data_IF_467087391686
#
_entry.id   IF_467087391686
#
_cell.length_a   1.000
_cell.length_b   1.000
_cell.length_c   1.000
_cell.angle_alpha   90.00
_cell.angle_beta   90.00
_cell.angle_gamma   90.00
#
_symmetry.space_group_name_H-M   'P 1'
#
loop_
_entity.id
_entity.type
_entity.pdbx_description
1 polymer ?
#
# COMPACT_ATOMS: atom_id res chain seq x y z
N UNK A 1 8.19 -8.61 -8.04
CA UNK A 1 8.90 -8.61 -6.97
C UNK A 1 8.15 -8.28 -6.18
N UNK A 2 6.98 -8.72 -5.42
CA UNK A 2 6.01 -7.98 -4.95
C UNK A 2 6.24 -6.34 -4.18
N UNK A 3 5.80 -5.39 -4.07
CA UNK A 3 5.94 -4.77 -3.43
C UNK A 3 5.08 -4.20 -2.85
N UNK A 4 4.46 -4.01 -1.96
CA UNK A 4 3.06 -2.67 -1.11
C UNK A 4 3.63 -1.37 -0.60
N UNK A 5 2.64 -0.65 -1.32
CA UNK A 5 3.15 0.94 -1.28
C UNK A 5 1.87 1.33 0.04
N UNK A 6 2.83 1.96 0.82
CA UNK A 6 1.69 3.37 1.97
C UNK A 6 2.37 4.50 1.45
N UNK A 7 1.22 4.83 1.34
CA UNK A 7 1.38 6.49 0.29
C UNK A 7 0.95 7.27 1.76
N UNK A 8 1.48 8.22 1.79
CA UNK A 8 0.56 9.54 2.99
C UNK A 8 -0.92 9.81 2.40
N UNK A 9 -1.84 9.61 3.17
CA UNK A 9 -2.87 10.56 3.29
C UNK A 9 -3.16 11.79 2.78
N UNK A 10 -2.75 12.66 1.90
CA UNK A 10 -3.07 14.31 1.35
C UNK A 10 -4.44 14.46 2.34
N UNK A 11 -4.56 15.29 2.92
CA UNK A 11 -5.66 16.01 3.67
C UNK A 11 -6.32 16.47 2.45
N UNK A 12 -7.06 16.68 1.74
CA UNK A 12 -8.04 16.64 0.47
C UNK A 12 -9.20 16.98 1.21
N UNK A 13 -9.83 18.10 1.85
CA UNK A 13 -10.69 18.54 2.18
C UNK A 13 -12.37 17.99 1.50
N UNK A 14 -13.00 17.12 2.66
CA UNK A 14 -14.36 16.42 2.27
C UNK A 14 -14.41 15.07 0.99
N UNK A 15 -13.60 13.98 1.25
CA UNK A 15 -14.23 12.39 0.51
C UNK A 15 -14.63 11.64 1.79
N UNK A 16 -15.05 11.44 2.41
CA UNK A 16 -15.64 10.31 3.07
C UNK A 16 -15.48 9.16 2.47
N UNK A 17 -14.19 8.62 2.83
CA UNK A 17 -13.89 6.95 2.15
C UNK A 17 -14.68 6.23 3.17
N UNK A 18 -16.00 5.31 2.95
CA UNK A 18 -16.39 4.88 3.85
C UNK A 18 -15.62 3.81 4.98
N UNK A 19 -16.15 3.57 6.31
CA UNK A 19 -15.62 2.64 7.13
C UNK A 19 -15.81 0.98 6.43
N UNK A 20 -14.47 1.01 6.10
CA UNK A 20 -14.92 -0.64 5.82
C UNK A 20 -14.29 -1.30 7.35
N UNK A 21 -15.25 -2.18 7.92
CA UNK A 21 -15.51 -2.81 8.81
C UNK A 21 -14.03 -3.56 8.71
N UNK A 22 -12.90 -3.53 9.43
CA UNK A 22 -11.92 -4.37 9.76
C UNK A 22 -12.76 -6.09 10.17
N UNK A 23 -12.57 -6.49 9.31
CA UNK A 23 -13.26 -8.60 9.60
C UNK A 23 -12.30 -9.15 9.63
N UNK A 24 -10.69 -8.82 10.34
CA UNK A 24 -10.06 -9.37 10.95
C UNK A 24 -10.28 -10.27 11.73
N UNK A 25 -10.36 -11.57 11.55
CA UNK A 25 -10.85 -12.27 12.37
C UNK A 25 -8.82 -13.15 11.91
N UNK A 26 -8.43 -12.55 12.79
CA UNK A 26 -7.17 -13.49 13.74
C UNK A 26 -6.63 -12.50 14.72
N UNK A 27 -6.83 -12.90 15.72
CA UNK A 27 -6.81 -12.04 17.48
C UNK A 27 -5.31 -11.68 17.36
N UNK A 28 -5.12 -10.73 17.15
CA UNK A 28 -4.19 -9.13 17.25
C UNK A 28 -4.61 -9.28 18.41
N UNK A 29 -3.71 -9.45 19.81
CA UNK A 29 -4.36 -9.36 21.24
C UNK A 29 -4.32 -7.39 21.09
N UNK A 30 -5.07 -7.17 21.97
CA UNK A 30 -5.70 -5.25 21.54
C UNK A 30 -4.01 -4.42 22.29
N UNK A 31 -3.86 -5.49 23.26
CA UNK A 31 -2.21 -5.14 23.87
C UNK A 31 -0.96 -4.62 22.85
N UNK A 32 -0.95 -5.82 21.81
CA UNK A 32 0.09 -5.80 20.01
C UNK A 32 -0.39 -4.72 19.56
N UNK A 33 -1.32 -4.76 19.07
CA UNK A 33 -2.21 -3.64 18.65
C UNK A 33 -1.86 -1.86 19.09
N UNK A 34 -1.84 -1.85 20.18
CA UNK A 34 -1.51 -0.70 20.98
C UNK A 34 -0.17 0.08 21.34
N UNK A 35 0.39 -1.68 21.05
CA UNK A 35 1.90 -0.91 21.02
C UNK A 35 2.44 -0.86 19.90
N UNK A 36 2.03 -1.13 18.83
CA UNK A 36 2.22 -0.98 17.44
C UNK A 36 1.77 0.42 17.31
N UNK A 37 0.48 0.76 17.46
CA UNK A 37 0.22 2.56 17.35
C UNK A 37 0.71 3.16 18.65
N UNK A 38 1.83 2.75 19.75
CA UNK A 38 2.09 3.73 20.40
C UNK A 38 3.61 3.81 19.34
N UNK A 39 4.71 2.77 18.95
CA UNK A 39 5.35 2.69 18.33
C UNK A 39 5.22 3.81 16.88
N UNK A 40 4.30 3.39 16.11
CA UNK A 40 4.09 4.39 15.35
C UNK A 40 3.76 5.86 15.39
N UNK A 41 3.27 6.58 16.64
CA UNK A 41 2.86 7.73 16.83
C UNK A 41 3.88 8.16 17.14
N UNK A 42 5.06 7.70 17.62
CA UNK A 42 6.32 8.15 17.87
C UNK A 42 7.92 7.94 16.80
N UNK A 43 7.59 7.41 15.88
CA UNK A 43 8.01 7.44 14.96
C UNK A 43 7.53 8.30 13.49
N UNK A 44 6.31 8.52 13.78
CA UNK A 44 5.48 9.37 12.51
C UNK A 44 5.84 10.80 12.50
N UNK A 45 6.83 11.41 13.28
CA UNK A 45 7.21 13.11 13.19
C UNK A 45 8.39 12.76 12.03
N UNK A 46 9.13 11.69 12.21
CA UNK A 46 10.57 11.24 12.01
C UNK A 46 10.27 10.74 10.13
N UNK A 47 9.47 10.24 9.86
CA UNK A 47 8.59 10.19 8.68
C UNK A 47 8.53 11.11 7.80
N UNK A 48 8.07 12.09 8.64
CA UNK A 48 7.86 13.85 7.72
C UNK A 48 6.51 12.95 6.70
N UNK A 49 5.78 12.57 6.49
CA UNK A 49 5.09 12.05 5.29
C UNK A 49 5.55 11.14 4.30
N UNK A 50 6.88 10.61 4.49
CA UNK A 50 7.54 9.90 3.24
C UNK A 50 6.99 8.20 3.03
N UNK A 51 6.52 8.28 2.12
CA UNK A 51 5.98 7.08 1.15
C UNK A 51 7.01 5.44 1.73
N UNK A 52 6.39 4.29 2.22
CA UNK A 52 7.03 3.17 2.76
C UNK A 52 6.37 2.04 1.34
N UNK A 53 7.51 1.40 1.19
CA UNK A 53 7.76 0.40 0.26
C UNK A 53 7.97 -1.22 1.21
N UNK A 54 7.18 -2.05 1.36
CA UNK A 54 7.32 -3.13 1.91
C UNK A 54 7.63 -3.80 0.57
N UNK A 55 8.50 -4.39 0.41
CA UNK A 55 9.12 -5.52 -1.11
C UNK A 55 9.67 -6.95 -0.44
N UNK A 56 9.62 -7.66 -0.98
CA UNK A 56 9.86 -9.04 -1.14
C UNK A 56 9.02 -9.95 -1.64
N UNK A 57 9.14 -11.41 -1.31
CA UNK A 57 8.22 -12.47 -1.50
C UNK A 57 6.72 -12.29 -1.40
N UNK A 58 6.17 -12.45 -1.89
CA UNK A 58 4.57 -12.48 -1.81
C UNK A 58 4.52 -13.43 -0.40
N UNK A 59 3.65 -12.61 0.72
CA UNK A 59 3.30 -13.53 1.82
C UNK A 59 2.02 -12.57 2.75
N UNK A 60 0.91 -13.58 3.30
CA UNK A 60 -0.32 -12.61 3.64
C UNK A 60 0.16 -11.93 5.07
N UNK A 61 1.75 -12.39 5.38
CA UNK A 61 2.07 -11.46 6.29
C UNK A 61 2.43 -10.32 6.29
N UNK A 62 2.76 -9.81 5.09
CA UNK A 62 3.38 -8.65 4.48
C UNK A 62 1.56 -7.45 4.66
N UNK A 63 0.78 -8.36 3.55
CA UNK A 63 -0.50 -7.87 3.49
C UNK A 63 -1.31 -7.34 4.65
N UNK A 64 -1.46 -8.60 5.52
CA UNK A 64 -1.31 -7.96 6.95
C UNK A 64 -1.08 -6.75 7.82
N UNK A 65 0.11 -6.69 7.78
CA UNK A 65 1.24 -5.92 8.54
C UNK A 65 0.86 -4.34 7.67
N UNK A 66 1.30 -4.36 6.52
CA UNK A 66 1.07 -3.29 5.59
C UNK A 66 -0.31 -2.68 5.55
N UNK A 67 -1.65 -3.54 5.71
CA UNK A 67 -2.72 -2.89 6.16
C UNK A 67 -2.46 -2.00 7.47
N UNK A 68 -2.32 -2.80 8.77
CA UNK A 68 -2.15 -2.74 10.18
C UNK A 68 -1.51 -0.95 10.36
N UNK A 69 0.17 -1.00 9.58
CA UNK A 69 0.19 -0.64 9.33
C UNK A 69 0.23 1.35 8.93
N UNK A 70 -1.10 1.40 7.64
CA UNK A 70 -1.68 2.03 6.64
C UNK A 70 -2.82 2.91 7.94
N UNK A 71 -3.19 1.59 8.82
CA UNK A 71 -4.45 2.38 10.00
C UNK A 71 -3.66 3.02 10.93
N UNK A 72 -2.64 2.45 11.22
CA UNK A 72 -1.70 3.58 12.50
C UNK A 72 -1.25 4.35 12.25
N UNK A 73 -0.46 4.89 10.61
CA UNK A 73 -0.16 5.77 10.43
C UNK A 73 -0.80 6.57 9.64
N UNK A 74 -2.15 6.62 9.36
CA UNK A 74 -3.50 7.10 8.64
C UNK A 74 -2.69 7.00 7.03
N UNK A 75 -2.06 6.36 6.32
CA UNK A 75 -1.58 6.41 5.11
C UNK A 75 -2.78 5.24 4.47
N UNK A 76 -2.41 5.47 2.98
CA UNK A 76 -3.00 4.50 2.24
C UNK A 76 -2.46 3.39 1.21
N UNK A 77 -3.21 2.60 1.55
CA UNK A 77 -2.66 0.53 1.64
C UNK A 77 -2.46 0.44 -0.16
N UNK A 78 -1.70 -0.10 -0.79
CA UNK A 78 -2.05 0.05 -2.31
C UNK A 78 -1.29 -1.71 -2.35
N UNK A 79 -1.44 -2.60 -2.73
CA UNK A 79 -1.20 -3.51 -3.30
C UNK A 79 -0.81 -3.92 -4.71
N UNK A 80 0.20 -3.57 -4.54
CA UNK A 80 1.17 -3.78 -6.12
C UNK A 80 -0.16 -4.93 -7.28
N UNK A 81 0.03 -6.37 -6.90
CA UNK A 81 -0.93 -6.93 -7.89
C UNK A 81 -1.92 -6.41 -8.26
N UNK A 82 -2.52 -5.69 -7.39
CA UNK A 82 -3.92 -5.43 -7.59
C UNK A 82 -4.41 -3.91 -8.71
N UNK A 83 -2.77 -3.44 -8.51
CA UNK A 83 -2.57 -2.78 -9.80
C UNK A 83 -2.39 -3.00 -10.94
N UNK A 84 -1.58 -3.50 -10.99
CA UNK A 84 -0.89 -4.88 -12.06
C UNK A 84 -2.22 -4.94 -12.77
N UNK A 85 -3.33 -6.00 -12.31
CA UNK A 85 -4.54 -6.27 -13.00
C UNK A 85 -5.27 -5.60 -13.60
N UNK A 86 -5.60 -4.09 -12.67
CA UNK A 86 -6.17 -3.32 -13.07
C UNK A 86 -5.28 -2.60 -14.50
N UNK A 87 -4.77 -2.44 -14.58
CA UNK A 87 -3.93 -1.54 -15.60
C UNK A 87 -3.37 -2.63 -16.79
N UNK A 88 -3.72 -4.07 -17.03
CA UNK A 88 -3.52 -5.39 -17.02
C UNK A 88 -4.63 -5.98 -18.25
N UNK A 89 -5.64 -4.89 -17.83
CA UNK A 89 -7.32 -5.55 -18.11
C UNK A 89 -8.15 -6.75 -17.16
N UNK A 90 -7.28 -7.13 -16.09
CA UNK A 90 -7.65 -8.03 -15.30
C UNK A 90 -6.77 -9.44 -14.94
N UNK A 91 -7.08 -10.03 -13.42
CA UNK A 91 -6.17 -10.81 -13.21
C UNK A 91 -5.45 -11.98 -14.19
N UNK A 92 -6.87 -12.36 -15.67
CA UNK A 92 -6.15 -13.25 -16.37
C UNK A 92 -5.10 -12.66 -17.16
N UNK A 93 -4.93 -11.26 -17.72
CA UNK A 93 -4.29 -11.00 -18.53
C UNK A 93 -2.54 -10.43 -17.57
N UNK A 94 -2.95 -10.20 -16.38
CA UNK A 94 -1.66 -9.76 -15.52
C UNK A 94 -1.37 -11.40 -15.54
N UNK A 95 -1.49 -12.45 -15.62
CA UNK A 95 -0.82 -13.59 -15.17
C UNK A 95 -0.56 -14.35 -16.30
N UNK A 96 -1.53 -13.96 -17.68
CA UNK A 96 -1.15 -14.19 -18.63
C UNK A 96 0.70 -13.35 -18.89
N UNK A 97 0.26 -12.59 -18.76
CA UNK A 97 1.44 -11.46 -19.33
C UNK A 97 2.98 -11.79 -17.89
N UNK A 98 3.30 -12.18 -16.94
CA UNK A 98 3.94 -12.44 -15.99
C UNK A 98 4.60 -14.08 -16.54
N UNK A 99 3.80 -15.04 -16.84
CA UNK A 99 3.93 -15.99 -17.73
C UNK A 99 4.54 -16.25 -19.26
N UNK A 100 4.31 -15.27 -19.98
CA UNK A 100 5.13 -14.68 -21.09
C UNK A 100 6.12 -13.76 -21.49
N UNK A 101 6.34 -13.07 -19.91
CA UNK A 101 7.34 -11.84 -19.96
C UNK A 101 7.46 -11.30 -18.80
N UNK A 102 8.34 -12.19 -18.15
CA UNK A 102 8.56 -11.46 -16.96
C UNK A 102 9.27 -10.16 -16.67
N UNK A 103 9.57 -9.94 -17.47
CA UNK A 103 10.91 -8.52 -17.26
C UNK A 103 9.80 -7.49 -17.74
N UNK A 104 8.78 -7.86 -18.95
CA UNK A 104 7.44 -6.57 -19.05
C UNK A 104 6.70 -6.50 -17.92
N UNK A 105 6.34 -7.73 -17.44
CA UNK A 105 5.76 -7.86 -15.88
C UNK A 105 6.43 -7.04 -15.22
N UNK A 106 7.65 -7.21 -14.40
CA UNK A 106 8.39 -6.13 -13.56
C UNK A 106 8.53 -4.89 -14.06
N UNK A 107 8.48 -4.52 -15.53
CA UNK A 107 8.88 -2.98 -16.00
C UNK A 107 7.30 -2.09 -15.40
N UNK A 108 6.31 -3.22 -15.82
CA UNK A 108 5.09 -2.42 -15.65
C UNK A 108 5.11 -2.56 -13.96
N UNK A 109 4.96 -3.15 -13.01
CA UNK A 109 5.07 -3.39 -11.63
C UNK A 109 5.96 -2.24 -11.25
N UNK A 110 6.86 -1.78 -11.95
CA UNK A 110 7.38 -0.74 -11.58
C UNK A 110 7.13 0.90 -11.72
N UNK A 111 6.89 0.78 -13.28
CA UNK A 111 6.69 1.97 -13.74
C UNK A 111 5.26 2.74 -12.72
N UNK A 112 4.33 1.43 -12.41
CA UNK A 112 3.11 1.89 -11.76
C UNK A 112 3.47 2.16 -10.09
N UNK A 113 4.50 1.61 -9.14
CA UNK A 113 5.19 2.12 -8.31
C UNK A 113 5.58 3.88 -8.57
N UNK A 114 6.06 4.37 -9.36
CA UNK A 114 6.75 5.32 -10.27
C UNK A 114 5.75 6.37 -10.02
N UNK A 115 4.95 5.63 -10.68
CA UNK A 115 3.27 6.87 -11.42
C UNK A 115 2.56 7.16 -9.78
N UNK A 116 2.62 6.17 -8.80
CA UNK A 116 1.63 6.37 -7.36
C UNK A 116 2.85 7.73 -6.57
N UNK A 117 4.22 7.23 -6.34
CA UNK A 117 4.75 8.43 -6.49
C UNK A 117 4.98 9.61 -6.64
N UNK A 118 4.75 9.35 -8.16
CA UNK A 118 4.52 11.26 -8.52
C UNK A 118 3.40 11.99 -8.31
N UNK A 119 1.88 11.06 -8.14
CA UNK A 119 0.92 11.43 -7.73
C UNK A 119 0.76 12.45 -6.71
N UNK A 120 1.96 12.11 -5.80
CA UNK A 120 1.87 12.62 -4.32
C UNK A 120 3.34 13.84 -4.54
N UNK A 121 3.66 13.95 -5.75
CA UNK A 121 4.09 15.64 -6.26
C UNK A 121 3.52 16.39 -6.49
N UNK A 122 2.08 15.84 -7.32
CA UNK A 122 1.59 17.36 -7.95
C UNK A 122 0.74 18.10 -7.16
N UNK A 123 0.20 17.44 -5.89
CA UNK A 123 -1.19 18.20 -5.04
C UNK A 123 -0.43 19.14 -4.29
N UNK A 124 0.79 19.43 -4.43
CA UNK A 124 1.59 20.63 -3.81
C UNK A 124 1.18 22.16 -4.35
N UNK A 125 0.44 21.93 -5.82
CA UNK A 125 0.20 23.39 -6.42
C UNK A 125 -2.17 22.85 -6.48
N UNK A 126 -2.36 23.45 -5.25
CA UNK A 126 -3.49 24.38 -4.91
C UNK A 126 -3.20 25.41 -4.14
#
# INVERSE_FOLDING_TARGET
MEAFVLLRRFRSTNCSLGDNQIHATQVIEVDQYLKLKKKVTEISPELRGTSIFLVGMNSTKKNIMGKLLADALRYYYFDSDNLVEQVAGGENAANSLKERDAEGFCELEFQLMISLQKFQSNSVLC
#
